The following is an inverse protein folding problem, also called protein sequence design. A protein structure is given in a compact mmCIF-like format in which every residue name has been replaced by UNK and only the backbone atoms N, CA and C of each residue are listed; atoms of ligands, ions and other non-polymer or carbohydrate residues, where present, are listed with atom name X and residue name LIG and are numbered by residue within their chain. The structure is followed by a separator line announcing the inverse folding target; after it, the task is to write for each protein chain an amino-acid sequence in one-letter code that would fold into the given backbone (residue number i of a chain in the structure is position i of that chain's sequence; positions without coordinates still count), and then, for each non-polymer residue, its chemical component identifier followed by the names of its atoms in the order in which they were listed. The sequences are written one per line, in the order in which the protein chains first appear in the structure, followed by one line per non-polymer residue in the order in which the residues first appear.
data_IF_754221727916
#
_entry.id   IF_754221727916
#
_cell.length_a   1.000
_cell.length_b   1.000
_cell.length_c   1.000
_cell.angle_alpha   90.00
_cell.angle_beta   90.00
_cell.angle_gamma   90.00
#
_symmetry.space_group_name_H-M   'P 1'
#
loop_
_entity.id
_entity.type
_entity.pdbx_description
1 polymer ?
#
# COMPACT_ATOMS: atom_id res chain seq x y z
N UNK A 1 -20.94 7.59 10.49
CA UNK A 1 -21.07 6.36 10.83
C UNK A 1 -20.31 5.52 9.44
N UNK A 2 -19.45 4.64 9.90
CA UNK A 2 -19.49 3.54 8.51
C UNK A 2 -19.75 2.18 8.93
N UNK A 3 -20.27 1.71 7.49
CA UNK A 3 -21.27 0.40 8.43
C UNK A 3 -22.17 0.13 9.48
N UNK A 4 -22.55 1.43 9.60
CA UNK A 4 -23.69 1.52 10.98
C UNK A 4 -22.80 1.74 12.71
N UNK A 5 -21.52 2.03 12.37
CA UNK A 5 -20.43 2.08 13.40
C UNK A 5 -20.54 3.63 13.70
N UNK A 6 -21.04 4.41 14.96
CA UNK A 6 -20.30 5.75 14.76
C UNK A 6 -18.57 5.32 15.19
N UNK A 7 -17.48 6.23 14.38
CA UNK A 7 -16.55 6.52 14.61
C UNK A 7 -16.45 7.84 14.84
N UNK A 8 -15.08 7.88 15.96
CA UNK A 8 -14.44 9.02 16.22
C UNK A 8 -13.12 8.81 16.27
N UNK A 9 -12.34 9.54 14.66
CA UNK A 9 -11.87 9.60 14.25
C UNK A 9 -10.82 11.46 14.94
N UNK A 10 -10.00 10.88 15.48
CA UNK A 10 -9.18 12.72 16.49
C UNK A 10 -8.21 12.91 14.88
N UNK A 11 -7.16 11.49 14.93
CA UNK A 11 -6.05 11.77 13.94
C UNK A 11 -6.09 10.51 13.14
N UNK A 12 -4.94 10.61 12.03
CA UNK A 12 -4.94 9.49 10.60
C UNK A 12 -4.71 8.39 11.08
N UNK A 13 -4.19 7.90 12.29
CA UNK A 13 -3.81 6.62 12.35
C UNK A 13 -5.06 5.81 12.69
N UNK A 14 -6.12 6.91 13.37
CA UNK A 14 -7.54 6.16 13.78
C UNK A 14 -8.25 5.71 12.29
N UNK A 15 -8.35 6.63 11.68
CA UNK A 15 -8.80 5.89 10.24
C UNK A 15 -8.37 5.22 9.78
N UNK A 16 -7.27 4.93 9.35
CA UNK A 16 -6.09 3.57 9.53
C UNK A 16 -6.73 1.94 10.07
N UNK A 17 -6.64 2.60 11.16
CA UNK A 17 -7.45 1.53 11.83
C UNK A 17 -8.75 0.74 11.81
N UNK A 18 -9.69 1.39 10.80
CA UNK A 18 -10.85 1.11 10.51
C UNK A 18 -11.34 1.09 9.21
N UNK A 19 -9.72 0.93 8.80
CA UNK A 19 -9.57 0.69 7.39
C UNK A 19 -9.65 1.67 6.27
N UNK A 20 -9.61 2.81 7.05
CA UNK A 20 -9.75 3.96 5.90
C UNK A 20 -8.27 4.93 5.34
N UNK A 21 -8.02 4.76 4.63
CA UNK A 21 -6.89 5.71 4.18
C UNK A 21 -7.54 6.80 3.18
N UNK A 22 -6.36 8.11 3.52
CA UNK A 22 -6.93 9.22 2.22
C UNK A 22 -5.86 9.04 1.16
N UNK A 23 -6.18 9.38 0.42
CA UNK A 23 -5.98 9.11 -1.36
C UNK A 23 -5.82 10.50 -1.65
N UNK A 24 -4.76 11.36 -1.73
CA UNK A 24 -4.73 12.92 -2.70
C UNK A 24 -5.12 12.73 -3.87
N UNK A 25 -6.76 13.63 -4.37
CA UNK A 25 -6.49 13.89 -5.32
C UNK A 25 -5.69 13.62 -6.40
N UNK A 26 -4.31 14.10 -6.37
CA UNK A 26 -3.82 14.14 -7.43
C UNK A 26 -2.06 12.93 -6.88
N UNK A 27 -3.02 12.03 -6.69
CA UNK A 27 -1.90 10.60 -6.64
C UNK A 27 -1.26 10.14 -7.91
N UNK A 28 -1.83 10.99 -8.67
CA UNK A 28 -0.88 10.49 -10.21
C UNK A 28 0.24 11.38 -10.42
N UNK A 29 0.41 12.55 -9.93
CA UNK A 29 1.68 13.71 -9.79
C UNK A 29 2.14 13.09 -8.57
N UNK A 30 1.64 12.87 -7.39
CA UNK A 30 2.41 12.69 -5.76
C UNK A 30 2.63 11.25 -5.25
N UNK A 31 2.15 10.81 -5.38
CA UNK A 31 1.35 9.70 -5.31
C UNK A 31 1.97 7.95 -5.13
N UNK A 32 2.29 8.10 -6.72
CA UNK A 32 2.95 6.96 -7.14
C UNK A 32 4.30 7.43 -8.30
N UNK A 33 5.09 6.08 -8.62
CA UNK A 33 6.62 6.07 -9.08
C UNK A 33 5.64 6.00 -10.90
N UNK A 34 5.42 7.01 -11.74
CA UNK A 34 5.05 6.68 -12.80
C UNK A 34 6.41 5.64 -13.74
N UNK A 35 7.35 5.90 -13.85
CA UNK A 35 8.28 5.36 -14.12
C UNK A 35 8.84 3.79 -13.58
N UNK A 36 8.06 3.14 -12.89
CA UNK A 36 8.14 1.87 -12.32
C UNK A 36 7.27 1.19 -12.41
N UNK A 37 7.22 -0.18 -12.72
CA UNK A 37 6.64 -1.25 -12.38
C UNK A 37 5.41 -1.24 -11.46
N UNK A 38 4.51 -1.74 -11.59
CA UNK A 38 3.21 -1.51 -10.28
C UNK A 38 4.01 -2.61 -9.07
N UNK A 39 4.54 -3.75 -9.25
CA UNK A 39 5.49 -4.14 -8.09
C UNK A 39 5.77 -3.74 -7.73
N UNK A 40 7.00 -2.73 -8.05
CA UNK A 40 8.11 -1.81 -7.50
C UNK A 40 7.15 -0.79 -6.78
N UNK A 41 5.84 0.04 -7.21
CA UNK A 41 5.26 1.13 -6.57
C UNK A 41 4.72 0.40 -5.23
N UNK A 42 4.20 -0.80 -5.32
CA UNK A 42 3.83 -1.79 -4.00
C UNK A 42 4.28 -1.90 -3.40
N UNK A 43 5.49 -2.54 -3.37
CA UNK A 43 6.61 -2.87 -2.86
C UNK A 43 7.38 -1.62 -2.00
N UNK A 44 7.85 -0.57 -2.65
CA UNK A 44 8.23 0.41 -2.26
C UNK A 44 7.60 1.07 -0.55
N UNK A 45 6.50 1.10 -0.32
CA UNK A 45 5.81 0.52 0.46
C UNK A 45 5.79 0.02 2.19
N UNK A 46 6.67 -1.23 1.19
CA UNK A 46 6.89 -2.00 2.77
C UNK A 46 8.42 -2.58 1.93
N UNK A 47 9.72 -1.81 2.07
CA UNK A 47 10.84 -2.51 1.76
C UNK A 47 11.24 -3.23 2.85
N UNK A 48 10.73 -3.07 4.52
CA UNK A 48 11.62 -4.03 5.12
C UNK A 48 11.07 -5.26 4.48
N UNK A 49 9.76 -6.12 3.95
CA UNK A 49 9.18 -6.68 3.75
C UNK A 49 9.53 -7.66 2.68
N UNK A 50 10.33 -6.74 2.12
CA UNK A 50 11.07 -7.00 0.80
C UNK A 50 12.24 -7.23 0.30
N UNK A 51 13.37 -7.07 1.81
CA UNK A 51 14.63 -7.21 1.91
C UNK A 51 14.96 -8.18 3.08
N UNK A 52 15.81 -8.67 2.91
CA UNK A 52 16.78 -9.76 3.31
C UNK A 52 17.19 -8.81 4.69
N UNK A 53 17.67 -9.53 5.89
CA UNK A 53 18.38 -9.46 6.93
C UNK A 53 19.53 -7.91 6.49
N UNK A 54 20.05 -8.20 5.49
CA UNK A 54 20.98 -7.65 4.97
C UNK A 54 21.20 -6.14 4.29
N UNK A 55 19.49 -5.84 4.04
CA UNK A 55 18.87 -5.14 3.35
C UNK A 55 18.99 -5.43 1.55
N UNK A 56 19.56 -6.28 1.22
CA UNK A 56 19.17 -6.68 -0.06
C UNK A 56 18.08 -6.90 -0.60
N UNK A 57 17.45 -6.00 -1.55
CA UNK A 57 16.17 -6.37 -1.99
C UNK A 57 15.93 -7.91 -2.74
N UNK A 58 14.52 -8.63 -1.91
CA UNK A 58 14.75 -9.77 -2.15
C UNK A 58 13.24 -10.05 -3.91
N UNK A 59 13.78 -9.96 -5.18
CA UNK A 59 12.66 -10.50 -6.04
C UNK A 59 11.67 -11.07 -6.08
N UNK A 60 11.95 -12.40 -5.46
CA UNK A 60 10.71 -13.26 -5.39
C UNK A 60 9.55 -12.36 -4.30
N UNK A 61 10.14 -12.36 -3.28
CA UNK A 61 9.10 -11.51 -1.93
C UNK A 61 8.19 -10.47 -2.46
N UNK A 62 9.32 -9.56 -3.41
CA UNK A 62 8.56 -8.71 -4.11
C UNK A 62 7.74 -9.26 -4.61
N UNK A 63 7.59 -10.32 -5.82
CA UNK A 63 6.93 -10.14 -6.14
C UNK A 63 5.47 -10.86 -6.14
N UNK A 64 5.58 -11.96 -4.97
CA UNK A 64 4.28 -12.67 -4.31
C UNK A 64 3.84 -11.48 -3.63
N UNK A 65 4.20 -10.12 -3.27
CA UNK A 65 3.72 -9.55 -2.48
C UNK A 65 2.63 -8.58 -3.41
N UNK A 66 3.44 -8.34 -4.64
CA UNK A 66 2.35 -7.78 -5.88
C UNK A 66 1.72 -8.36 -6.15
N UNK A 67 1.73 -9.66 -6.91
CA UNK A 67 0.44 -10.52 -7.09
C UNK A 67 -0.34 -10.76 -5.70
N UNK A 68 -0.37 -11.08 -4.71
CA UNK A 68 -1.11 -10.94 -3.77
C UNK A 68 -1.82 -9.60 -3.25
N UNK A 69 -1.32 -8.25 -3.25
CA UNK A 69 -1.60 -7.17 -3.56
C UNK A 69 -2.90 -6.97 -4.70
N UNK A 70 -2.17 -7.22 -5.47
CA UNK A 70 -3.05 -7.04 -7.05
C UNK A 70 -4.10 -7.92 -7.09
N UNK A 71 -3.90 -8.76 -6.42
CA UNK A 71 -5.23 -9.96 -6.61
C UNK A 71 -6.35 -9.59 -5.45
N UNK A 72 -6.28 -8.58 -4.35
CA UNK A 72 -7.08 -8.35 -3.66
C UNK A 72 -7.62 -6.78 -4.28
N UNK A 73 -7.19 -6.48 -4.80
CA UNK A 73 -7.71 -5.18 -5.99
C UNK A 73 -7.93 -5.31 -6.61
N UNK A 74 -8.45 -6.52 -7.49
CA UNK A 74 -8.84 -6.84 -8.89
C UNK A 74 -8.19 -6.22 -9.74
N UNK A 75 -6.52 -5.77 -10.22
CA UNK A 75 -5.64 -5.43 -10.76
C UNK A 75 -5.99 -6.33 -12.19
N UNK A 76 -6.21 -5.74 -13.18
CA UNK A 76 -6.36 -6.57 -14.70
C UNK A 76 -4.92 -6.32 -15.46
#
# INVERSE_FOLDING_TARGET
RLNGKTLSIRKYSDALREGIAYLSEDRKAAGVFLDLPIAQNISSMALRRVSSALGLLQRATEHRLAVQLGAKLNLK
#
